data_IF_405202717613
#
_entry.id   IF_405202717613
#
_cell.length_a   1.000
_cell.length_b   1.000
_cell.length_c   1.000
_cell.angle_alpha   90.00
_cell.angle_beta   90.00
_cell.angle_gamma   90.00
#
_symmetry.space_group_name_H-M   'P 1'
#
loop_
_entity.id
_entity.type
_entity.pdbx_description
1 polymer ?
#
# COMPACT_ATOMS: atom_id res chain seq x y z
N UNK A 1 25.79 19.05 -76.20
CA UNK A 1 24.86 20.22 -75.63
C UNK A 1 24.05 19.74 -75.37
N UNK A 2 23.11 19.86 -74.71
CA UNK A 2 23.55 20.44 -73.36
C UNK A 2 22.44 19.31 -71.89
N UNK A 3 22.80 18.79 -70.97
CA UNK A 3 21.78 17.89 -70.25
C UNK A 3 21.02 19.28 -69.44
N UNK A 4 19.78 19.67 -69.17
CA UNK A 4 19.12 20.39 -68.23
C UNK A 4 17.77 19.65 -67.99
N UNK A 5 18.12 18.80 -66.74
CA UNK A 5 16.74 17.94 -65.51
C UNK A 5 15.91 18.86 -65.45
N UNK A 6 14.92 17.91 -65.31
CA UNK A 6 13.44 18.00 -64.50
C UNK A 6 14.06 18.22 -63.10
N UNK A 7 13.38 19.32 -62.72
CA UNK A 7 12.78 19.76 -61.33
C UNK A 7 11.80 20.44 -60.98
N UNK A 8 10.74 19.88 -60.53
CA UNK A 8 9.37 20.28 -59.96
C UNK A 8 9.75 21.42 -59.18
N UNK A 9 9.27 22.49 -59.33
CA UNK A 9 8.70 23.50 -58.76
C UNK A 9 8.02 23.58 -57.54
N UNK A 10 8.43 23.00 -56.17
CA UNK A 10 7.72 22.60 -55.17
C UNK A 10 7.50 23.86 -54.65
N UNK A 11 6.31 24.65 -54.73
CA UNK A 11 6.22 25.93 -54.25
C UNK A 11 6.32 25.35 -52.06
N UNK A 12 7.45 25.95 -52.08
CA UNK A 12 7.74 25.73 -50.54
C UNK A 12 6.41 26.59 -49.60
N UNK A 13 5.95 25.66 -49.02
CA UNK A 13 4.68 26.19 -48.21
C UNK A 13 5.31 26.69 -46.85
N UNK A 14 5.17 28.23 -46.95
CA UNK A 14 5.69 29.26 -45.48
C UNK A 14 4.93 28.96 -44.25
N UNK A 15 5.45 29.62 -43.20
CA UNK A 15 4.86 29.71 -42.23
C UNK A 15 5.72 31.16 -41.49
N UNK A 16 4.92 31.77 -40.50
CA UNK A 16 5.72 33.08 -39.97
C UNK A 16 5.83 32.30 -38.47
N UNK A 17 7.43 32.59 -38.78
CA UNK A 17 7.70 32.04 -36.57
C UNK A 17 7.07 33.08 -35.43
N UNK A 18 6.21 32.33 -34.82
CA UNK A 18 5.65 33.17 -33.41
C UNK A 18 6.13 34.19 -32.84
N UNK A 19 7.60 33.49 -32.66
CA UNK A 19 8.73 34.17 -31.87
C UNK A 19 9.39 35.71 -32.69
N UNK A 20 9.99 35.78 -33.60
CA UNK A 20 10.70 36.63 -34.47
C UNK A 20 9.50 37.21 -36.07
N UNK A 21 8.17 36.76 -35.81
CA UNK A 21 7.77 37.26 -37.25
C UNK A 21 8.61 36.97 -38.57
N UNK A 22 9.36 36.35 -39.04
CA UNK A 22 10.17 35.67 -39.59
C UNK A 22 9.39 34.79 -40.54
N UNK A 23 9.58 34.97 -41.83
CA UNK A 23 8.44 33.81 -42.38
C UNK A 23 9.82 32.66 -42.65
N UNK A 24 8.83 31.24 -42.74
CA UNK A 24 10.07 30.21 -42.20
C UNK A 24 9.14 28.81 -42.68
N UNK A 25 9.80 28.15 -42.97
CA UNK A 25 9.35 26.55 -43.83
C UNK A 25 8.36 26.17 -42.88
N UNK A 26 7.42 25.73 -43.44
CA UNK A 26 6.32 25.26 -42.73
C UNK A 26 6.86 23.85 -41.55
N UNK A 27 7.62 23.10 -42.17
CA UNK A 27 8.33 21.75 -41.87
C UNK A 27 9.57 22.51 -40.79
N UNK A 28 9.85 23.66 -40.60
CA UNK A 28 11.07 24.54 -40.06
C UNK A 28 10.78 23.97 -38.54
N UNK A 29 11.42 23.01 -37.51
CA UNK A 29 10.96 22.93 -36.35
C UNK A 29 12.35 24.33 -35.17
N UNK A 30 12.93 24.40 -36.04
CA UNK A 30 13.83 25.73 -35.24
C UNK A 30 13.40 26.64 -36.30
N UNK A 31 13.60 28.10 -35.82
CA UNK A 31 13.50 29.00 -36.32
C UNK A 31 15.13 29.71 -36.77
N UNK A 32 15.06 29.72 -38.15
CA UNK A 32 16.41 29.90 -38.21
C UNK A 32 17.33 31.44 -38.02
N UNK A 33 16.19 32.39 -37.51
CA UNK A 33 16.52 33.71 -37.44
C UNK A 33 16.62 34.22 -35.79
N UNK A 34 15.59 33.27 -35.39
CA UNK A 34 15.86 33.59 -33.60
C UNK A 34 16.15 32.26 -32.79
N UNK A 35 16.44 31.30 -33.14
CA UNK A 35 16.40 30.10 -32.88
C UNK A 35 15.71 29.26 -31.66
N UNK A 36 14.49 29.84 -31.78
CA UNK A 36 13.01 29.08 -31.00
C UNK A 36 12.82 27.89 -31.72
N UNK A 37 12.20 27.03 -30.32
CA UNK A 37 11.85 25.72 -30.84
C UNK A 37 10.75 25.98 -31.57
N UNK A 38 9.86 25.37 -32.98
CA UNK A 38 8.53 25.11 -33.25
C UNK A 38 8.08 24.18 -33.05
N UNK A 39 6.98 23.71 -31.92
CA UNK A 39 6.60 22.46 -31.73
C UNK A 39 5.63 22.83 -32.51
N UNK A 40 5.12 21.62 -33.75
CA UNK A 40 3.97 21.57 -34.48
C UNK A 40 2.81 20.53 -33.89
N UNK A 41 1.82 20.80 -34.09
CA UNK A 41 0.43 20.57 -33.44
C UNK A 41 0.25 18.88 -33.44
N UNK A 42 0.71 18.20 -34.57
CA UNK A 42 0.21 17.05 -35.21
C UNK A 42 1.24 16.23 -34.06
N UNK A 43 2.65 16.58 -33.76
CA UNK A 43 3.42 15.76 -32.95
C UNK A 43 2.47 15.46 -31.25
N UNK A 44 1.58 16.77 -30.99
CA UNK A 44 1.55 16.74 -29.80
C UNK A 44 -0.25 15.85 -29.54
N UNK A 45 -1.01 16.02 -30.57
CA UNK A 45 -2.10 14.51 -30.52
C UNK A 45 -0.91 13.52 -30.36
N UNK A 46 -0.78 13.04 -31.27
CA UNK A 46 0.02 11.69 -30.97
C UNK A 46 0.66 11.03 -29.82
N UNK A 47 1.44 12.21 -28.95
CA UNK A 47 1.76 11.88 -27.87
C UNK A 47 0.64 11.95 -26.59
N UNK A 48 -0.69 13.02 -26.95
CA UNK A 48 -1.84 12.76 -26.00
C UNK A 48 -2.68 11.70 -26.39
N UNK A 49 -2.47 11.23 -27.24
CA UNK A 49 -3.46 9.41 -27.42
C UNK A 49 -2.77 8.26 -27.28
N UNK A 50 -1.01 8.24 -27.32
CA UNK A 50 -0.48 7.53 -26.40
C UNK A 50 -0.73 6.98 -24.80
N UNK A 51 -0.61 8.55 -24.19
CA UNK A 51 -0.96 8.49 -22.58
C UNK A 51 -1.91 7.96 -22.06
N UNK A 52 -2.98 8.31 -22.71
CA UNK A 52 -4.47 7.89 -22.30
C UNK A 52 -4.65 6.27 -22.35
N UNK A 53 -4.34 5.91 -23.63
CA UNK A 53 -3.91 4.58 -24.27
C UNK A 53 -3.55 3.06 -22.92
N UNK A 54 -2.27 3.85 -22.84
CA UNK A 54 -0.91 3.32 -21.79
C UNK A 54 -1.91 3.46 -20.06
N UNK A 55 -2.74 4.47 -19.96
CA UNK A 55 -3.31 4.50 -18.83
C UNK A 55 -4.72 3.75 -18.42
N UNK A 56 -5.63 3.39 -19.88
CA UNK A 56 -6.73 2.52 -19.90
C UNK A 56 -5.96 1.11 -20.07
N UNK A 57 -4.61 0.61 -20.31
CA UNK A 57 -4.31 -0.60 -19.79
C UNK A 57 -3.92 -0.78 -18.67
N UNK A 58 -2.99 0.01 -18.15
CA UNK A 58 -2.77 -0.15 -16.69
C UNK A 58 -3.94 -0.56 -15.91
N UNK A 59 -4.73 0.77 -16.06
CA UNK A 59 -6.09 0.58 -15.04
C UNK A 59 -6.76 -0.92 -15.51
N UNK A 60 -7.05 -1.21 -16.24
CA UNK A 60 -7.78 -2.28 -16.84
C UNK A 60 -7.17 -3.34 -15.98
N UNK A 61 -5.63 -3.61 -15.94
CA UNK A 61 -5.11 -4.56 -15.50
C UNK A 61 -5.23 -4.68 -14.05
N UNK A 62 -5.22 -3.23 -13.48
CA UNK A 62 -5.32 -2.93 -11.84
C UNK A 62 -6.62 -3.66 -11.40
N UNK A 63 -7.54 -3.45 -12.25
CA UNK A 63 -8.97 -3.77 -11.91
C UNK A 63 -9.01 -4.90 -11.97
N UNK A 64 -8.57 -5.94 -12.85
CA UNK A 64 -8.19 -7.73 -13.25
C UNK A 64 -7.46 -7.77 -11.73
N UNK A 65 -6.24 -7.47 -11.46
CA UNK A 65 -5.64 -7.59 -10.33
C UNK A 65 -6.42 -7.61 -8.67
N UNK A 66 -7.67 -6.47 -8.51
CA UNK A 66 -7.99 -6.54 -7.28
C UNK A 66 -9.40 -7.59 -7.67
N UNK A 67 -9.59 -7.99 -8.28
CA UNK A 67 -10.87 -9.04 -9.00
C UNK A 67 -10.52 -9.96 -8.16
N UNK A 68 -9.17 -10.31 -9.27
CA UNK A 68 -7.92 -11.83 -8.54
C UNK A 68 -8.16 -11.85 -6.69
N UNK A 69 -7.49 -10.48 -6.40
CA UNK A 69 -7.21 -10.45 -4.75
C UNK A 69 -8.50 -10.66 -3.83
N UNK A 70 -10.11 -10.31 -4.50
CA UNK A 70 -10.76 -9.92 -3.80
C UNK A 70 -11.33 -11.50 -3.54
N UNK A 71 -10.96 -12.29 -4.38
CA UNK A 71 -11.69 -14.08 -4.69
C UNK A 71 -10.85 -14.62 -4.00
N UNK A 72 -9.50 -14.61 -3.55
CA UNK A 72 -8.38 -15.23 -2.62
C UNK A 72 -8.38 -14.62 -1.02
N UNK A 73 -9.18 -13.81 -0.90
CA UNK A 73 -9.59 -12.83 0.84
C UNK A 73 -10.13 -12.88 1.05
N UNK A 74 -11.71 -12.83 0.54
CA UNK A 74 -12.92 -12.73 1.07
C UNK A 74 -13.69 -11.70 1.30
N UNK A 75 -12.85 -10.34 1.05
CA UNK A 75 -12.80 -9.15 1.30
C UNK A 75 -13.83 -8.54 -0.14
N UNK A 76 -14.60 -8.02 0.29
CA UNK A 76 -15.98 -6.81 -1.13
C UNK A 76 -15.47 -5.76 -0.97
N UNK A 77 -14.69 -5.49 -1.34
CA UNK A 77 -13.63 -4.21 -2.02
C UNK A 77 -14.00 -3.58 -2.95
N UNK A 78 -15.30 -3.95 -3.78
CA UNK A 78 -16.50 -3.26 -4.64
C UNK A 78 -16.76 -1.79 -4.44
N UNK A 79 -16.86 -1.43 -3.32
CA UNK A 79 -17.57 -0.53 -3.37
C UNK A 79 -16.37 0.98 -2.99
N UNK A 80 -15.28 0.51 -2.30
CA UNK A 80 -13.71 1.50 -3.09
C UNK A 80 -13.37 1.50 -3.75
N UNK A 81 -13.68 0.98 -4.85
CA UNK A 81 -13.26 1.50 -6.48
C UNK A 81 -13.83 2.45 -7.15
N UNK A 82 -15.13 3.07 -6.28
CA UNK A 82 -16.17 4.07 -6.99
C UNK A 82 -15.10 5.35 -6.42
N UNK A 83 -14.27 5.47 -4.92
CA UNK A 83 -13.76 6.49 -4.57
C UNK A 83 -12.41 6.77 -5.31
N UNK A 84 -11.50 5.86 -5.89
CA UNK A 84 -10.85 6.23 -6.48
C UNK A 84 -10.55 6.96 -7.86
N UNK A 85 -11.76 6.71 -8.22
CA UNK A 85 -12.55 7.82 -9.43
C UNK A 85 -12.80 9.11 -9.49
N UNK A 86 -13.25 9.73 -8.11
CA UNK A 86 -13.65 11.15 -8.04
C UNK A 86 -12.36 12.18 -8.21
N UNK A 87 -10.64 11.63 -7.96
CA UNK A 87 -9.89 12.17 -7.87
C UNK A 87 -9.45 13.45 -9.58
N UNK A 88 -10.23 12.05 -10.31
CA UNK A 88 -10.01 12.10 -11.83
C UNK A 88 -10.61 12.95 -12.05
N UNK A 89 -12.62 12.93 -12.07
CA UNK A 89 -13.86 13.33 -12.56
C UNK A 89 -13.09 15.15 -11.96
N UNK A 90 -12.82 15.39 -10.70
CA UNK A 90 -12.21 17.42 -10.35
C UNK A 90 -11.26 17.53 -11.24
N UNK A 91 -10.53 16.94 -11.85
CA UNK A 91 -9.00 17.43 -12.24
C UNK A 91 -9.45 18.06 -13.68
N UNK A 92 -10.50 17.26 -14.37
CA UNK A 92 -10.86 17.95 -15.56
C UNK A 92 -11.90 19.16 -15.60
N UNK A 93 -11.70 19.59 -14.26
CA UNK A 93 -13.01 21.20 -14.30
C UNK A 93 -11.89 22.33 -14.44
N UNK A 94 -10.35 22.10 -13.95
CA UNK A 94 -9.69 23.06 -13.47
C UNK A 94 -8.58 23.46 -14.78
N UNK A 95 -8.64 22.56 -15.95
CA UNK A 95 -7.84 22.59 -16.97
C UNK A 95 -8.67 23.63 -18.23
N UNK A 96 -9.16 24.19 -18.19
CA UNK A 96 -10.02 24.88 -19.03
C UNK A 96 -10.01 26.25 -19.07
N UNK A 97 -9.20 27.08 -18.51
CA UNK A 97 -9.16 28.30 -18.33
C UNK A 97 -7.92 29.29 -18.16
N UNK A 98 -6.71 28.70 -19.11
CA UNK A 98 -5.85 28.95 -18.84
C UNK A 98 -5.19 29.34 -20.49
N UNK A 99 -6.05 29.67 -21.26
CA UNK A 99 -5.87 29.96 -23.17
C UNK A 99 -5.91 31.50 -23.27
N UNK A 100 -4.56 31.95 -22.56
CA UNK A 100 -4.53 33.71 -22.85
C UNK A 100 -3.61 34.64 -21.93
N UNK A 101 -2.79 34.96 -22.72
CA UNK A 101 -1.21 35.68 -22.27
C UNK A 101 -0.03 34.13 -22.31
N UNK A 102 0.35 34.41 -23.39
CA UNK A 102 2.18 34.73 -23.55
C UNK A 102 2.69 35.67 -22.37
N UNK A 103 3.14 35.42 -21.55
CA UNK A 103 4.00 35.78 -20.21
C UNK A 103 5.13 35.60 -21.38
N UNK A 104 6.05 36.65 -21.31
CA UNK A 104 7.36 36.94 -21.32
C UNK A 104 8.02 35.99 -20.53
N UNK A 105 8.99 34.80 -20.80
CA UNK A 105 9.42 33.88 -19.93
C UNK A 105 11.09 34.47 -19.93
N UNK A 106 10.95 35.58 -18.63
CA UNK A 106 11.90 36.06 -18.24
C UNK A 106 12.66 34.83 -17.54
N UNK A 107 14.20 34.52 -18.51
CA UNK A 107 15.13 33.32 -17.39
C UNK A 107 15.21 33.55 -16.18
N UNK A 108 14.74 33.01 -15.15
CA UNK A 108 15.02 33.28 -13.80
C UNK A 108 16.02 32.09 -13.91
N UNK A 109 17.27 32.54 -12.35
CA UNK A 109 18.34 31.36 -12.88
C UNK A 109 18.24 30.19 -11.81
N UNK A 110 17.05 30.23 -11.54
CA UNK A 110 16.77 28.43 -10.72
C UNK A 110 16.73 27.38 -11.11
N UNK A 111 16.56 27.36 -13.32
CA UNK A 111 16.50 26.28 -13.79
C UNK A 111 17.94 25.65 -14.27
N UNK A 112 18.91 25.41 -13.64
CA UNK A 112 19.83 25.19 -13.61
C UNK A 112 20.06 23.85 -12.61
N UNK A 113 18.82 23.92 -11.36
CA UNK A 113 18.84 22.51 -10.84
C UNK A 113 17.93 21.80 -10.90
N UNK A 114 17.46 21.45 -12.23
CA UNK A 114 16.06 20.86 -12.44
C UNK A 114 16.64 19.44 -12.14
N UNK A 115 17.59 19.10 -13.65
CA UNK A 115 18.01 18.27 -14.02
C UNK A 115 18.58 17.58 -12.59
N UNK A 116 19.28 17.98 -11.73
CA UNK A 116 20.32 17.39 -10.58
C UNK A 116 19.05 16.94 -9.97
N UNK A 117 17.84 17.27 -9.47
CA UNK A 117 16.47 17.35 -8.30
C UNK A 117 15.60 16.25 -9.55
N UNK A 118 16.03 16.20 -10.33
CA UNK A 118 15.58 14.58 -11.47
C UNK A 118 15.74 13.85 -10.95
N UNK A 119 17.08 13.52 -10.99
CA UNK A 119 18.27 12.55 -11.06
C UNK A 119 18.51 12.07 -9.39
N UNK A 120 18.21 12.77 -8.44
CA UNK A 120 18.66 12.81 -7.55
C UNK A 120 16.84 12.34 -6.83
N UNK A 121 15.65 12.18 -7.50
CA UNK A 121 14.43 11.89 -6.94
C UNK A 121 14.63 10.24 -7.51
N UNK A 122 15.31 10.00 -8.92
CA UNK A 122 15.14 8.98 -9.69
C UNK A 122 16.16 7.87 -8.92
N UNK A 123 17.32 8.51 -8.21
CA UNK A 123 18.11 7.40 -7.27
C UNK A 123 17.52 7.29 -6.41
N UNK A 124 16.83 7.94 -5.47
CA UNK A 124 16.15 7.72 -4.43
C UNK A 124 15.03 6.99 -4.68
N UNK A 125 14.14 6.88 -5.67
CA UNK A 125 12.40 6.17 -5.80
C UNK A 125 12.84 5.12 -6.34
N UNK A 126 13.67 4.49 -7.14
CA UNK A 126 14.61 3.28 -8.34
C UNK A 126 14.66 2.68 -7.19
N UNK A 127 15.35 2.64 -6.11
CA UNK A 127 15.79 1.22 -5.25
C UNK A 127 14.49 0.85 -4.50
N UNK A 128 13.90 1.96 -4.39
CA UNK A 128 12.22 0.92 -3.53
C UNK A 128 11.53 0.49 -4.43
N UNK A 129 11.28 1.15 -5.88
CA UNK A 129 10.51 0.21 -6.76
C UNK A 129 11.35 -1.24 -7.28
N UNK A 130 12.52 -1.49 -7.20
CA UNK A 130 13.63 -2.21 -7.47
C UNK A 130 13.47 -3.29 -6.24
N UNK A 131 13.24 -3.22 -5.17
CA UNK A 131 12.93 -3.57 -3.75
C UNK A 131 11.66 -4.53 -4.03
N UNK A 132 10.50 -3.48 -3.61
CA UNK A 132 9.52 -4.08 -4.46
C UNK A 132 8.96 -5.13 -5.03
N UNK A 133 9.46 -4.77 -6.73
CA UNK A 133 9.46 -6.24 -7.62
C UNK A 133 10.08 -7.11 -7.09
N UNK A 134 11.19 -7.23 -6.72
CA UNK A 134 11.88 -8.10 -5.81
C UNK A 134 11.05 -8.85 -4.71
N UNK A 135 10.42 -8.00 -3.96
CA UNK A 135 9.50 -8.68 -2.74
C UNK A 135 7.86 -9.33 -3.22
N UNK A 136 7.78 -8.83 -4.32
CA UNK A 136 6.65 -9.63 -4.92
C UNK A 136 6.83 -10.61 -5.95
N UNK A 137 8.16 -11.29 -6.31
CA UNK A 137 8.60 -11.89 -6.81
C UNK A 137 8.59 -13.01 -5.98
N UNK A 138 9.06 -12.72 -4.90
CA UNK A 138 9.66 -13.95 -3.90
C UNK A 138 8.37 -14.42 -3.09
N UNK A 139 7.19 -13.24 -3.18
CA UNK A 139 5.73 -14.21 -2.82
C UNK A 139 5.24 -15.30 -3.52
N UNK A 140 5.34 -14.83 -5.04
CA UNK A 140 4.49 -15.94 -6.34
C UNK A 140 5.26 -17.00 -5.82
N UNK A 141 6.59 -17.53 -4.99
CA UNK A 141 7.36 -18.63 -5.81
C UNK A 141 7.10 -19.58 -4.11
N UNK A 142 6.30 -19.04 -3.11
CA UNK A 142 5.59 -19.44 -1.91
C UNK A 142 4.88 -20.97 -1.97
N UNK A 143 5.26 -21.84 -1.46
CA UNK A 143 4.20 -23.11 -2.37
C UNK A 143 3.06 -22.40 -1.33
N UNK A 144 1.89 -23.10 -1.85
CA UNK A 144 0.69 -23.17 -1.14
C UNK A 144 0.65 -23.74 0.08
N UNK A 145 0.19 -23.47 1.11
CA UNK A 145 -0.21 -24.41 2.31
C UNK A 145 -0.31 -25.68 1.62
N UNK A 146 0.26 -26.53 1.30
CA UNK A 146 -0.64 -28.18 0.73
C UNK A 146 -1.33 -28.75 2.41
N UNK A 147 -3.09 -28.03 1.55
CA UNK A 147 -3.64 -28.80 2.29
C UNK A 147 -3.84 -30.60 2.45
N UNK A 148 -3.15 -30.58 3.90
CA UNK A 148 -3.38 -31.77 4.04
C UNK A 148 -4.32 -32.50 4.22
N UNK A 149 -4.59 -33.35 3.30
CA UNK A 149 -5.91 -34.15 3.02
C UNK A 149 -6.58 -34.65 4.84
N UNK A 150 -7.62 -34.31 4.66
CA UNK A 150 -8.45 -34.74 5.70
C UNK A 150 -8.55 -36.18 5.83
N UNK A 151 -8.11 -36.75 6.75
CA UNK A 151 -8.03 -38.82 6.96
C UNK A 151 -9.62 -38.22 7.81
N UNK A 152 -10.84 -39.09 8.00
CA UNK A 152 -11.58 -39.35 8.60
C UNK A 152 -11.23 -39.30 10.27
N UNK A 153 -10.76 -38.61 10.89
CA UNK A 153 -10.86 -38.26 12.07
C UNK A 153 -12.45 -38.28 13.26
N UNK A 154 -11.81 -39.55 13.46
CA UNK A 154 -13.05 -40.30 14.58
C UNK A 154 -13.57 -39.04 15.48
N UNK A 155 -14.93 -38.37 15.46
CA UNK A 155 -15.27 -37.83 16.54
C UNK A 155 -15.00 -37.77 17.98
N UNK A 156 -13.75 -37.23 18.34
CA UNK A 156 -13.48 -37.08 19.85
C UNK A 156 -13.12 -35.82 20.02
N UNK A 157 -13.87 -34.97 21.07
CA UNK A 157 -13.12 -33.57 21.02
C UNK A 157 -11.76 -33.46 21.10
N UNK A 158 -10.72 -33.19 20.55
CA UNK A 158 -9.56 -33.10 20.97
C UNK A 158 -9.46 -31.38 21.83
N UNK A 159 -9.30 -31.39 22.66
CA UNK A 159 -8.71 -30.10 23.73
C UNK A 159 -7.52 -29.83 23.24
N UNK A 160 -7.57 -28.28 22.43
CA UNK A 160 -6.23 -27.87 22.36
C UNK A 160 -6.05 -28.06 23.34
N UNK A 161 -4.12 -28.43 23.56
CA UNK A 161 -3.85 -28.28 24.68
C UNK A 161 -2.57 -27.17 24.64
N UNK A 162 -2.81 -25.94 24.99
CA UNK A 162 -2.15 -25.31 24.97
C UNK A 162 -0.67 -24.96 25.93
N UNK A 163 0.69 -24.36 25.99
CA UNK A 163 1.62 -24.16 26.61
C UNK A 163 0.79 -23.75 28.09
N UNK A 164 0.55 -24.18 29.04
CA UNK A 164 -0.20 -23.75 30.45
C UNK A 164 1.06 -22.93 31.03
N UNK A 165 0.96 -21.74 31.33
CA UNK A 165 1.62 -20.38 31.99
C UNK A 165 0.72 -19.59 32.83
N UNK A 166 1.26 -19.25 33.79
CA UNK A 166 0.23 -17.96 34.47
C UNK A 166 0.83 -16.51 34.30
N UNK A 167 -0.55 -15.61 33.79
CA UNK A 167 -0.24 -14.03 33.56
C UNK A 167 0.87 -13.05 33.40
N UNK A 168 1.27 -13.45 35.70
CA UNK A 168 2.53 -13.49 35.87
C UNK A 168 3.72 -13.54 35.53
N UNK A 169 3.97 -15.15 35.19
CA UNK A 169 5.30 -15.42 34.49
C UNK A 169 5.22 -15.08 33.19
N UNK A 170 3.99 -15.05 32.00
CA UNK A 170 4.21 -14.42 30.99
C UNK A 170 4.46 -13.14 30.99
N UNK A 171 4.32 -12.29 31.65
CA UNK A 171 4.69 -10.77 31.96
C UNK A 171 6.06 -11.10 31.92
N UNK A 172 6.29 -11.78 33.47
CA UNK A 172 7.59 -11.64 34.41
C UNK A 172 9.01 -12.22 32.72
N UNK A 173 8.68 -12.92 32.53
CA UNK A 173 9.43 -13.68 31.11
C UNK A 173 9.51 -12.75 30.16
N UNK A 174 9.04 -12.11 29.31
CA UNK A 174 8.60 -11.00 28.69
C UNK A 174 9.37 -9.61 29.16
N UNK A 175 9.39 -9.77 30.40
CA UNK A 175 9.79 -8.62 31.44
C UNK A 175 11.65 -8.55 30.92
N UNK A 176 11.97 -10.13 31.46
CA UNK A 176 13.58 -9.97 31.92
C UNK A 176 14.26 -10.53 30.63
N UNK A 177 13.71 -10.88 29.73
CA UNK A 177 14.28 -11.18 28.66
C UNK A 177 12.93 -11.19 26.92
N UNK A 178 12.64 -10.14 26.46
CA UNK A 178 11.78 -10.19 25.83
C UNK A 178 12.06 -11.34 24.00
N UNK A 179 13.68 -11.24 24.05
CA UNK A 179 14.15 -11.88 22.70
C UNK A 179 13.65 -14.03 23.09
N UNK A 180 13.98 -14.30 24.62
CA UNK A 180 14.06 -15.55 25.16
C UNK A 180 12.49 -15.92 25.23
N UNK A 181 11.72 -14.76 25.33
CA UNK A 181 10.25 -14.83 26.10
C UNK A 181 9.58 -15.38 24.35
N UNK A 182 10.12 -14.42 23.16
CA UNK A 182 9.71 -14.89 22.21
C UNK A 182 9.93 -16.28 21.27
N UNK A 183 11.13 -16.56 21.44
CA UNK A 183 11.26 -17.92 21.50
C UNK A 183 10.31 -18.88 21.66
N UNK A 184 9.93 -18.95 22.87
CA UNK A 184 8.98 -19.30 23.81
C UNK A 184 8.11 -19.52 23.65
N UNK A 185 7.08 -18.68 23.18
CA UNK A 185 5.69 -18.05 23.62
C UNK A 185 5.25 -17.81 21.81
N UNK A 186 6.08 -16.74 21.02
CA UNK A 186 5.13 -16.26 20.07
C UNK A 186 4.97 -17.19 19.24
N UNK A 187 4.05 -16.96 18.85
CA UNK A 187 3.04 -17.57 18.02
C UNK A 187 2.89 -18.75 18.30
N UNK A 188 2.88 -19.60 19.53
CA UNK A 188 2.50 -20.43 20.62
C UNK A 188 0.97 -20.40 20.68
N UNK A 189 0.41 -21.39 21.12
CA UNK A 189 -1.09 -21.60 21.62
C UNK A 189 -0.68 -21.81 23.10
N UNK A 190 -1.14 -20.44 24.05
CA UNK A 190 -0.93 -20.64 25.79
C UNK A 190 -2.75 -20.37 26.14
N UNK A 191 -2.54 -21.46 27.35
CA UNK A 191 -3.61 -21.39 28.31
C UNK A 191 -2.79 -20.69 29.64
N UNK A 192 -3.09 -19.59 29.28
CA UNK A 192 -2.49 -18.19 29.91
C UNK A 192 -4.08 -18.00 31.64
N UNK A 193 -3.05 -18.63 32.85
CA UNK A 193 -4.33 -18.32 33.91
C UNK A 193 -4.37 -16.99 34.73
N UNK A 194 -4.75 -16.30 34.67
CA UNK A 194 -4.67 -14.87 35.80
C UNK A 194 -5.84 -14.34 36.59
N UNK A 195 -5.44 -13.19 36.86
CA UNK A 195 -6.88 -12.81 38.04
C UNK A 195 -7.10 -11.34 36.35
N UNK A 196 -8.35 -10.67 36.65
CA UNK A 196 -8.74 -9.90 35.58
C UNK A 196 -8.50 -8.89 36.27
N UNK A 197 -7.86 -7.81 35.45
CA UNK A 197 -7.76 -6.55 36.22
C UNK A 197 -8.49 -5.56 35.00
N UNK A 198 -8.66 -5.87 34.11
CA UNK A 198 -9.66 -5.20 33.62
C UNK A 198 -10.54 -5.75 32.28
N UNK A 199 -11.64 -5.08 31.82
CA UNK A 199 -12.54 -6.21 30.90
C UNK A 199 -12.94 -4.45 30.10
N UNK A 200 -12.89 -4.72 28.79
CA UNK A 200 -12.96 -3.30 27.74
C UNK A 200 -12.89 -3.71 26.22
N UNK A 201 -12.84 -2.53 25.76
CA UNK A 201 -12.87 -2.62 23.87
C UNK A 201 -11.92 -1.28 23.66
N UNK A 202 -11.19 -2.10 22.43
CA UNK A 202 -10.18 -1.50 21.96
C UNK A 202 -11.17 -0.31 20.94
N UNK A 203 -10.30 0.49 20.66
CA UNK A 203 -10.69 1.93 19.44
C UNK A 203 -11.77 1.32 18.52
N UNK A 204 -11.02 0.06 17.82
CA UNK A 204 -12.07 -0.64 17.00
C UNK A 204 -13.59 -1.05 17.39
N UNK A 205 -13.64 -1.52 18.41
CA UNK A 205 -15.15 -1.87 19.49
C UNK A 205 -14.19 -3.22 19.66
N UNK A 206 -13.26 -4.16 19.39
CA UNK A 206 -12.57 -5.17 19.94
C UNK A 206 -12.79 -5.34 21.08
N UNK A 207 -13.56 -6.35 21.81
CA UNK A 207 -13.39 -6.41 23.52
C UNK A 207 -11.76 -7.59 23.52
N UNK A 208 -11.50 -7.22 24.90
CA UNK A 208 -10.23 -8.06 25.73
C UNK A 208 -10.40 -7.44 27.02
N UNK A 209 -9.60 -8.94 27.86
CA UNK A 209 -9.18 -8.26 28.90
C UNK A 209 -7.72 -7.87 29.25
N UNK A 210 -7.77 -7.75 30.23
CA UNK A 210 -5.96 -7.87 31.00
C UNK A 210 -6.38 -8.41 32.26
N UNK A 211 -5.16 -9.40 32.22
CA UNK A 211 -4.87 -10.34 33.18
C UNK A 211 -3.43 -9.44 33.89
N UNK A 212 -3.99 -9.44 35.33
CA UNK A 212 -2.75 -9.03 36.25
C UNK A 212 -1.51 -9.65 36.19
N UNK A 213 -0.08 -9.09 35.66
CA UNK A 213 0.87 -9.57 35.76
C UNK A 213 1.24 -9.28 36.86
N UNK A 214 3.00 -9.23 36.98
CA UNK A 214 3.87 -9.13 38.58
C UNK A 214 3.12 -7.93 39.15
N UNK A 215 2.84 -7.82 40.61
CA UNK A 215 2.62 -6.56 41.12
C UNK A 215 3.61 -5.28 41.39
N UNK A 216 4.71 -5.67 41.25
CA UNK A 216 5.63 -4.83 40.89
C UNK A 216 6.29 -4.30 39.69
N UNK A 217 5.23 -4.84 38.59
CA UNK A 217 5.87 -4.42 37.00
C UNK A 217 5.04 -3.96 36.41
N UNK A 218 5.00 -3.34 35.43
CA UNK A 218 3.87 -2.55 34.44
C UNK A 218 3.06 -2.89 33.25
N UNK A 219 4.18 -4.44 33.53
CA UNK A 219 3.57 -5.15 32.00
C UNK A 219 2.58 -6.20 32.52
N UNK A 220 1.28 -6.44 32.31
CA UNK A 220 -0.19 -7.40 31.71
C UNK A 220 -0.08 -7.94 30.85
N UNK A 221 -0.80 -9.39 31.14
CA UNK A 221 -1.17 -9.71 29.86
C UNK A 221 -2.74 -9.31 29.03
N UNK A 222 -2.16 -9.23 28.03
CA UNK A 222 -3.78 -8.19 27.11
C UNK A 222 -4.70 -9.90 26.30
N UNK A 223 -5.47 -10.02 26.40
CA UNK A 223 -6.16 -11.33 25.65
C UNK A 223 -7.25 -10.84 24.97
N UNK A 224 -7.22 -10.61 23.53
CA UNK A 224 -8.52 -9.92 22.42
C UNK A 224 -8.86 -11.14 22.28
N UNK A 225 -10.29 -11.07 21.98
CA UNK A 225 -11.15 -11.45 21.45
C UNK A 225 -11.76 -11.32 20.34
N UNK A 226 -12.41 -11.96 19.72
CA UNK A 226 -13.15 -11.75 18.50
C UNK A 226 -14.73 -11.17 19.02
N UNK A 227 -15.08 -10.13 17.98
CA UNK A 227 -16.86 -9.68 18.42
C UNK A 227 -17.25 -10.45 18.64
N UNK A 228 -17.60 -11.43 18.29
CA UNK A 228 -18.59 -12.88 17.85
C UNK A 228 -18.54 -13.25 19.43
N UNK A 229 -17.47 -13.55 19.98
CA UNK A 229 -17.10 -14.05 21.71
C UNK A 229 -17.72 -12.61 22.72
N UNK A 230 -18.24 -11.52 22.68
CA UNK A 230 -18.41 -10.50 23.34
C UNK A 230 -19.42 -10.84 24.19
N UNK A 231 -20.43 -11.94 23.83
CA UNK A 231 -21.50 -12.53 25.00
C UNK A 231 -20.82 -13.23 26.06
N UNK A 232 -20.10 -13.84 26.19
CA UNK A 232 -19.09 -14.87 27.23
C UNK A 232 -18.65 -14.26 27.92
N UNK A 233 -18.19 -12.95 27.75
CA UNK A 233 -17.30 -11.72 28.70
C UNK A 233 -18.48 -10.80 29.59
N UNK A 234 -19.39 -11.17 29.23
CA UNK A 234 -20.76 -10.20 30.17
C UNK A 234 -20.25 -10.63 31.49
N UNK A 235 -20.68 -11.97 31.63
CA UNK A 235 -20.87 -12.49 33.40
C UNK A 235 -19.58 -12.27 34.05
N UNK A 236 -18.38 -12.11 33.33
CA UNK A 236 -17.20 -12.16 33.82
C UNK A 236 -17.35 -10.35 34.45
N UNK A 237 -16.51 -10.16 35.92
CA UNK A 237 -15.87 -9.55 36.70
C UNK A 237 -14.39 -9.10 36.90
N UNK A 238 -14.16 -8.06 37.27
CA UNK A 238 -12.76 -7.63 37.96
C UNK A 238 -12.79 -8.66 38.93
N UNK A 239 -11.33 -9.06 39.38
CA UNK A 239 -10.48 -9.36 40.38
C UNK A 239 -11.01 -11.10 40.14
N UNK A 240 -11.41 -11.35 39.01
CA UNK A 240 -11.72 -13.33 39.07
C UNK A 240 -10.92 -13.82 38.83
N UNK A 241 -10.28 -15.11 38.81
CA UNK A 241 -9.42 -15.78 38.52
C UNK A 241 -10.34 -16.94 37.07
N UNK A 242 -9.73 -16.29 36.20
CA UNK A 242 -9.74 -16.98 34.74
C UNK A 242 -8.80 -17.81 33.98
N UNK A 243 -9.03 -18.82 32.81
CA UNK A 243 -7.80 -19.64 32.03
C UNK A 243 -8.50 -19.01 30.66
N UNK A 244 -7.68 -18.77 29.90
CA UNK A 244 -7.89 -18.40 29.01
C UNK A 244 -7.15 -19.01 27.62
N UNK A 245 -7.23 -19.70 26.50
CA UNK A 245 -7.04 -20.40 25.25
C UNK A 245 -6.69 -19.42 24.51
N UNK A 246 -5.09 -18.74 23.76
CA UNK A 246 -4.99 -18.22 22.82
C UNK A 246 -3.80 -18.41 22.13
N UNK A 247 -3.32 -17.00 21.12
CA UNK A 247 -1.83 -17.32 20.41
C UNK A 247 -1.30 -15.71 20.77
N UNK A 248 -0.21 -16.34 21.39
CA UNK A 248 0.99 -15.40 21.65
C UNK A 248 1.41 -14.45 20.59
N UNK A 249 1.19 -12.98 20.43
CA UNK A 249 1.81 -12.30 19.20
C UNK A 249 2.98 -11.48 19.20
N UNK A 250 2.90 -10.65 20.35
CA UNK A 250 3.81 -9.49 20.60
C UNK A 250 3.87 -9.08 21.88
N UNK A 251 4.79 -8.20 22.61
CA UNK A 251 4.63 -7.13 23.61
C UNK A 251 4.75 -5.89 22.99
N UNK A 252 3.86 -4.89 23.60
CA UNK A 252 3.89 -3.66 23.00
C UNK A 252 4.29 -3.29 24.83
N UNK A 253 3.10 -2.50 25.08
CA UNK A 253 2.61 -2.33 26.87
C UNK A 253 2.28 -3.21 27.06
N UNK A 254 1.28 -4.22 26.93
CA UNK A 254 1.09 -5.69 27.49
C UNK A 254 1.37 -6.86 27.01
N UNK A 255 1.61 -7.85 26.87
CA UNK A 255 2.03 -9.28 26.03
C UNK A 255 0.63 -9.45 25.84
N UNK A 256 0.71 -9.33 24.34
CA UNK A 256 -0.75 -9.47 23.65
C UNK A 256 -1.48 -11.11 22.87
N UNK A 257 -2.02 -11.52 23.08
CA UNK A 257 -2.60 -12.92 23.19
C UNK A 257 -3.57 -12.78 22.23
N UNK A 258 -3.67 -13.24 21.16
CA UNK A 258 -5.03 -13.30 20.08
C UNK A 258 -5.35 -14.41 19.80
N UNK A 259 -6.99 -13.95 19.78
CA UNK A 259 -7.85 -14.87 19.10
C UNK A 259 -8.40 -15.49 20.52
N UNK A 260 -8.35 -15.23 22.12
CA UNK A 260 -8.44 -15.99 23.10
C UNK A 260 -10.23 -16.40 23.26
N UNK A 261 -10.64 -17.44 23.77
CA UNK A 261 -11.54 -18.20 24.48
C UNK A 261 -11.05 -18.49 26.07
N UNK A 262 -12.42 -18.43 26.11
CA UNK A 262 -12.84 -18.62 28.07
C UNK A 262 -12.50 -20.65 27.88
N UNK A 263 -11.79 -21.07 28.75
CA UNK A 263 -11.95 -22.54 29.07
C UNK A 263 -11.80 -22.54 30.60
N UNK A 264 -11.73 -22.04 31.20
CA UNK A 264 -12.13 -21.51 32.85
C UNK A 264 -11.10 -20.87 33.80
#
# INVERSE_FOLDING_TARGET
MEDINEKQKEVAETKVCPFCRKEISIEATKCPYCQSTLITDKNAKLILMSSLGLFLISFGAFIFFISIFSAVFGINVTQYVWWLIIPFALGFIWKKQKMGQQKKIESSPSLKKIPLLIWALILLVAPIVIVGVIFLGIVIMAPAPSNRNSAPVINTPAQQKGIQVTAIQLATDYEANEIAADTKYKDQIVEVTGTIKDISKDILGAPYIILSGDPNSITDVQCTFDKSKQNQLIPLTKDTKITLLGKVSRKLLNVRVDECSIIQ
#
